data_IF_344491669496
#
_entry.id   IF_344491669496
#
_cell.length_a   1.000
_cell.length_b   1.000
_cell.length_c   1.000
_cell.angle_alpha   90.00
_cell.angle_beta   90.00
_cell.angle_gamma   90.00
#
_symmetry.space_group_name_H-M   'P 1'
#
loop_
_entity.id
_entity.type
_entity.pdbx_description
1 polymer ?
#
# COMPACT_ATOMS: atom_id res chain seq x y z
N UNK A 1 -12.60 -6.44 6.33
CA UNK A 1 -12.03 -6.21 7.58
C UNK A 1 -13.00 -5.84 8.99
N UNK A 2 -12.94 -5.89 10.18
CA UNK A 2 -13.11 -5.26 11.31
C UNK A 2 -12.41 -4.16 11.58
N UNK A 3 -12.85 -3.00 12.57
CA UNK A 3 -12.23 -2.30 13.06
C UNK A 3 -10.93 -2.49 13.98
N UNK A 4 -10.36 -3.80 14.47
CA UNK A 4 -9.08 -3.94 14.70
C UNK A 4 -8.26 -4.40 14.10
N UNK A 5 -8.36 -5.52 12.99
CA UNK A 5 -7.60 -5.38 11.84
C UNK A 5 -7.14 -4.08 10.87
N UNK A 6 -8.46 -3.15 10.79
CA UNK A 6 -8.38 -1.87 10.35
C UNK A 6 -6.67 -1.05 11.07
N UNK A 7 -7.16 -0.98 12.45
CA UNK A 7 -6.31 -0.49 13.40
C UNK A 7 -4.79 -1.36 13.44
N UNK A 8 -4.82 -2.24 12.82
CA UNK A 8 -3.13 -3.25 13.08
C UNK A 8 -2.50 -2.65 11.69
N UNK A 9 -3.39 -2.85 10.71
CA UNK A 9 -2.82 -2.25 9.43
C UNK A 9 -2.66 -0.78 9.23
N UNK A 10 -3.26 0.63 10.04
CA UNK A 10 -2.65 1.89 10.52
C UNK A 10 -0.78 1.71 10.86
N UNK A 11 -1.27 1.14 12.17
CA UNK A 11 0.30 0.92 12.70
C UNK A 11 1.13 0.32 11.95
N UNK A 12 1.16 -0.57 10.89
CA UNK A 12 2.14 -1.49 10.07
C UNK A 12 2.37 0.09 9.30
N UNK A 13 0.90 0.13 8.18
CA UNK A 13 1.43 1.43 7.18
C UNK A 13 2.21 2.98 7.56
N UNK A 14 2.21 3.28 8.88
CA UNK A 14 2.87 4.12 9.44
C UNK A 14 4.80 3.54 9.85
N UNK A 15 4.85 2.73 10.35
CA UNK A 15 5.86 2.73 10.02
C UNK A 15 6.74 2.21 8.67
N UNK A 16 6.03 2.20 7.74
CA UNK A 16 6.15 1.92 6.15
C UNK A 16 6.77 3.15 6.01
N UNK A 17 5.81 4.09 6.31
CA UNK A 17 6.23 5.48 5.99
C UNK A 17 7.07 6.53 6.82
N UNK A 18 7.42 5.61 7.82
CA UNK A 18 8.61 7.09 9.04
C UNK A 18 9.89 6.20 8.31
N UNK A 19 9.79 5.23 7.59
CA UNK A 19 11.11 4.73 7.29
C UNK A 19 11.28 5.09 5.68
N UNK A 20 10.36 5.21 4.59
CA UNK A 20 9.91 5.33 3.80
C UNK A 20 10.83 7.07 3.11
N UNK A 21 12.11 7.46 2.25
CA UNK A 21 12.44 8.39 1.67
C UNK A 21 11.49 9.25 1.29
N UNK A 22 10.97 8.77 0.02
CA UNK A 22 9.70 9.16 -0.89
C UNK A 22 8.51 8.53 -1.08
N UNK A 23 7.48 8.61 -0.99
CA UNK A 23 5.86 7.89 -1.36
C UNK A 23 5.24 9.00 -2.88
N UNK A 24 5.01 7.59 -3.58
CA UNK A 24 4.52 8.32 -5.15
C UNK A 24 3.09 7.59 -4.68
N UNK A 25 2.01 8.36 -5.01
CA UNK A 25 0.55 7.68 -5.08
C UNK A 25 0.27 7.86 -6.58
N UNK A 26 -0.33 6.49 -6.95
CA UNK A 26 -0.30 6.07 -7.90
C UNK A 26 -2.42 5.93 -8.27
N UNK A 27 -2.47 5.90 -9.66
CA UNK A 27 -4.13 4.99 -9.71
C UNK A 27 -3.74 3.92 -10.55
N UNK A 28 -3.80 2.43 -10.19
CA UNK A 28 -3.74 1.11 -10.51
C UNK A 28 -5.08 0.37 -11.24
N UNK A 29 -6.06 1.59 -11.14
CA UNK A 29 -7.46 0.97 -11.43
C UNK A 29 -7.23 0.94 -13.62
N UNK A 30 -7.22 -0.03 -13.52
CA UNK A 30 -7.26 -0.72 -15.46
C UNK A 30 -6.25 -1.20 -15.57
N UNK A 31 -5.39 -1.15 -14.15
CA UNK A 31 -3.75 -2.49 -14.55
C UNK A 31 -4.48 -3.92 -14.24
N UNK A 32 -3.75 -4.51 -15.41
CA UNK A 32 -4.51 -6.22 -15.67
C UNK A 32 -3.29 -6.85 -14.23
N UNK A 33 -3.35 -7.78 -13.77
CA UNK A 33 -2.54 -8.52 -12.88
C UNK A 33 -0.89 -9.13 -13.23
N UNK A 34 -0.85 -9.27 -14.78
CA UNK A 34 0.44 -9.38 -15.45
C UNK A 34 0.90 -7.31 -15.46
N UNK A 35 0.01 -6.42 -15.78
CA UNK A 35 1.09 -5.44 -15.51
C UNK A 35 1.31 -4.75 -14.06
N UNK A 36 0.60 -5.46 -13.35
CA UNK A 36 1.27 -4.91 -11.87
C UNK A 36 2.22 -5.70 -11.63
N UNK A 37 2.59 -7.55 -12.04
CA UNK A 37 3.78 -7.82 -11.71
C UNK A 37 5.09 -7.28 -11.81
N UNK A 38 5.23 -6.69 -13.58
CA UNK A 38 6.15 -6.23 -13.41
C UNK A 38 6.68 -4.62 -12.63
N UNK A 39 5.88 -3.71 -12.19
CA UNK A 39 5.51 -2.90 -11.28
C UNK A 39 6.04 -2.93 -9.91
N UNK A 40 6.29 -4.70 -9.49
CA UNK A 40 6.30 -5.06 -7.84
C UNK A 40 7.41 -4.62 -7.62
#
# INVERSE_FOLDING_TARGET
MDRAQKAESIETLKGVFADAGAVVVTHNLGLTVADMEDLR
#
